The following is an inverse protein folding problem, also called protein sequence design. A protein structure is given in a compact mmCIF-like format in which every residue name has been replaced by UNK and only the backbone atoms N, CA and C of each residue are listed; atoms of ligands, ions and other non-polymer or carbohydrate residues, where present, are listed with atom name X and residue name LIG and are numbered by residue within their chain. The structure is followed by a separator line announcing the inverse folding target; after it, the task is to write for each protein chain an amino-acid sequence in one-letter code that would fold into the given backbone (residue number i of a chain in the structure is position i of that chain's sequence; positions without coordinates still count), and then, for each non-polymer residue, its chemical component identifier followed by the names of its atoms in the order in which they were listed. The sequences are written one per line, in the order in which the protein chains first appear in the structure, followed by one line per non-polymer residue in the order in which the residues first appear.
data_IF_782961601469
#
_entry.id   IF_782961601469
#
_cell.length_a   1.000
_cell.length_b   1.000
_cell.length_c   1.000
_cell.angle_alpha   90.00
_cell.angle_beta   90.00
_cell.angle_gamma   90.00
#
_symmetry.space_group_name_H-M   'P 1'
#
loop_
_entity.id
_entity.type
_entity.pdbx_description
1 polymer ?
#
# COMPACT_ATOMS: atom_id res chain seq x y z
N UNK A 1 32.12 42.88 11.23
CA UNK A 1 30.83 43.13 11.04
C UNK A 1 30.63 42.54 9.62
N UNK A 2 31.49 42.65 8.56
CA UNK A 2 31.26 42.28 6.76
C UNK A 2 30.83 40.78 7.18
N UNK A 3 31.74 40.06 7.49
CA UNK A 3 31.44 38.50 7.97
C UNK A 3 30.31 37.97 8.39
N UNK A 4 29.94 38.62 9.46
CA UNK A 4 28.72 38.13 10.17
C UNK A 4 27.87 38.26 9.19
N UNK A 5 27.69 39.74 8.40
CA UNK A 5 26.57 39.99 7.32
C UNK A 5 26.39 39.01 6.55
N UNK A 6 27.41 38.55 6.14
CA UNK A 6 27.66 37.92 4.95
C UNK A 6 27.57 36.01 5.23
N UNK A 7 27.67 35.51 6.30
CA UNK A 7 27.33 34.39 6.81
C UNK A 7 25.94 34.22 7.67
N UNK A 8 25.18 35.20 7.42
CA UNK A 8 23.64 35.23 7.92
C UNK A 8 22.53 35.47 6.80
N UNK A 9 23.19 35.91 5.35
CA UNK A 9 22.99 35.89 4.07
C UNK A 9 22.91 35.15 3.65
N UNK A 10 23.98 33.71 3.58
CA UNK A 10 23.85 32.82 3.40
C UNK A 10 22.98 31.76 4.04
N UNK A 11 23.40 32.06 5.37
CA UNK A 11 22.19 31.31 6.38
C UNK A 11 20.57 31.18 6.07
N UNK A 12 20.59 32.81 5.16
CA UNK A 12 19.18 32.77 5.31
C UNK A 12 18.77 31.79 3.82
N UNK A 13 19.47 31.93 2.87
CA UNK A 13 19.48 31.65 0.94
C UNK A 13 19.48 29.96 1.48
N UNK A 14 20.21 29.68 2.03
CA UNK A 14 20.06 27.49 2.46
C UNK A 14 18.73 27.67 2.72
N UNK A 15 18.35 28.39 4.27
CA UNK A 15 17.29 28.06 4.92
C UNK A 15 16.01 28.56 4.08
N UNK A 16 15.90 29.25 3.05
CA UNK A 16 14.73 29.75 1.64
C UNK A 16 14.63 28.45 0.78
N UNK A 17 15.81 28.15 0.16
CA UNK A 17 15.99 26.88 -0.78
C UNK A 17 15.00 25.28 0.06
N UNK A 18 16.03 25.24 1.67
CA UNK A 18 15.33 23.76 2.15
C UNK A 18 14.13 24.09 2.43
N UNK A 19 13.29 25.43 2.63
CA UNK A 19 11.27 25.57 2.88
C UNK A 19 11.15 25.76 1.05
N UNK A 20 11.78 25.59 0.04
CA UNK A 20 11.34 25.66 -1.15
C UNK A 20 11.05 23.98 -1.40
N UNK A 21 12.42 23.55 -1.60
CA UNK A 21 12.86 22.49 -1.94
C UNK A 21 11.51 21.56 -0.60
N UNK A 22 11.10 21.32 0.66
CA UNK A 22 10.20 21.10 1.43
C UNK A 22 8.89 21.06 0.89
N UNK A 23 8.33 22.44 0.57
CA UNK A 23 6.92 22.81 -0.13
C UNK A 23 7.02 21.85 -1.34
N UNK A 24 7.71 22.16 -2.65
CA UNK A 24 8.04 20.91 -3.79
C UNK A 24 7.26 20.14 -3.62
N UNK A 25 8.85 19.20 -2.34
CA UNK A 25 8.64 17.68 -2.33
C UNK A 25 7.09 17.18 -1.77
N UNK A 26 6.30 17.90 -0.81
CA UNK A 26 5.41 18.12 -0.02
C UNK A 26 4.29 17.85 -0.38
N UNK A 27 4.40 18.64 -1.51
CA UNK A 27 3.15 18.65 -2.54
C UNK A 27 2.85 17.79 -3.31
N UNK A 28 4.14 17.83 -3.91
CA UNK A 28 3.99 16.34 -5.01
C UNK A 28 4.03 14.68 -4.43
N UNK A 29 4.11 14.71 -3.25
CA UNK A 29 4.35 13.33 -2.48
C UNK A 29 2.80 13.17 -1.49
N UNK A 30 2.74 14.30 -0.81
CA UNK A 30 1.55 13.92 0.16
C UNK A 30 0.08 14.15 -0.01
N UNK A 31 0.06 15.48 -1.51
CA UNK A 31 -1.12 15.37 -1.94
C UNK A 31 -1.80 14.92 -2.74
N UNK A 32 -2.98 14.73 -3.13
CA UNK A 32 -4.11 13.98 -4.04
C UNK A 32 -3.88 14.40 -5.26
N UNK A 33 -3.53 13.12 -6.30
CA UNK A 33 -3.58 13.33 -7.41
C UNK A 33 -4.20 13.18 -8.51
N UNK A 34 -4.31 14.15 -9.50
CA UNK A 34 -5.15 13.85 -10.79
C UNK A 34 -4.24 12.39 -11.25
N UNK A 35 -5.09 10.73 -11.73
CA UNK A 35 -4.64 9.87 -12.29
C UNK A 35 -3.82 10.08 -13.50
N UNK A 36 -2.55 10.07 -13.74
CA UNK A 36 -2.01 10.47 -15.47
C UNK A 36 -1.41 8.75 -15.75
N UNK A 37 -2.34 7.98 -16.16
CA UNK A 37 -1.64 6.93 -16.49
C UNK A 37 -0.37 6.94 -17.41
N UNK A 38 -0.08 8.06 -18.01
CA UNK A 38 0.89 7.97 -18.81
C UNK A 38 2.46 7.68 -17.99
N UNK A 39 2.00 8.14 -16.74
CA UNK A 39 3.20 8.69 -15.72
C UNK A 39 3.95 7.25 -15.19
N UNK A 40 3.00 6.51 -15.12
CA UNK A 40 3.03 4.87 -14.19
C UNK A 40 3.81 4.08 -15.09
N UNK A 41 3.97 3.80 -15.93
CA UNK A 41 5.01 3.12 -16.56
C UNK A 41 6.27 3.23 -16.41
N UNK A 42 6.63 3.97 -16.00
CA UNK A 42 8.35 3.98 -15.12
C UNK A 42 8.51 4.23 -13.90
N UNK A 43 7.75 4.52 -13.00
CA UNK A 43 8.23 4.22 -11.64
C UNK A 43 8.74 2.92 -11.20
N UNK A 44 9.93 3.44 -10.23
CA UNK A 44 10.60 2.57 -9.52
C UNK A 44 11.17 1.34 -10.23
N UNK A 45 11.96 1.82 -11.31
CA UNK A 45 12.57 0.59 -11.98
C UNK A 45 12.00 -0.28 -12.84
N UNK A 46 10.88 -0.75 -12.58
CA UNK A 46 10.26 -1.87 -13.53
C UNK A 46 9.52 -1.60 -14.77
N UNK A 47 10.28 -2.38 -15.81
CA UNK A 47 9.77 -1.86 -17.59
C UNK A 47 8.33 -2.57 -16.98
N UNK A 48 7.20 -2.06 -17.03
CA UNK A 48 5.65 -2.40 -16.88
C UNK A 48 5.59 -2.98 -18.67
N UNK A 49 6.35 -2.49 -19.55
CA UNK A 49 6.17 -2.87 -20.81
C UNK A 49 5.84 -3.97 -21.46
N UNK A 50 7.07 -5.20 -20.75
CA UNK A 50 7.30 -6.08 -21.19
C UNK A 50 5.57 -7.44 -20.47
N UNK A 51 5.02 -7.16 -19.93
CA UNK A 51 4.01 -7.26 -19.15
C UNK A 51 2.29 -6.78 -19.47
N UNK A 52 2.67 -5.80 -20.93
CA UNK A 52 1.51 -4.92 -21.74
C UNK A 52 0.22 -6.16 -21.90
N UNK A 53 0.59 -7.04 -22.49
CA UNK A 53 -0.45 -7.99 -23.11
C UNK A 53 -1.46 -8.94 -22.10
N UNK A 54 -0.54 -9.17 -20.98
CA UNK A 54 -1.27 -9.69 -20.00
C UNK A 54 -2.06 -8.79 -19.22
N UNK A 55 -1.52 -7.87 -19.05
CA UNK A 55 -2.06 -7.04 -18.50
C UNK A 55 -3.37 -6.72 -19.32
N UNK A 56 -3.37 -6.27 -20.20
CA UNK A 56 -4.30 -6.22 -21.22
C UNK A 56 -5.56 -6.99 -21.41
N UNK A 57 -4.95 -8.34 -21.50
CA UNK A 57 -5.94 -9.49 -21.34
C UNK A 57 -6.71 -9.46 -19.89
N UNK A 58 -5.95 -9.50 -18.56
CA UNK A 58 -6.70 -9.51 -17.63
C UNK A 58 -7.75 -8.36 -17.07
N UNK A 59 -7.07 -7.15 -17.91
CA UNK A 59 -8.02 -5.91 -17.44
C UNK A 59 -8.98 -6.07 -18.42
N UNK A 60 -9.59 -6.65 -19.26
CA UNK A 60 -10.47 -6.39 -20.23
C UNK A 60 -10.90 -7.86 -19.70
N UNK A 61 -10.57 -8.89 -19.24
CA UNK A 61 -11.53 -9.57 -18.17
C UNK A 61 -12.49 -9.21 -17.01
N UNK A 62 -11.65 -8.62 -16.12
CA UNK A 62 -11.90 -8.08 -14.94
C UNK A 62 -13.07 -6.94 -15.42
N UNK A 63 -12.76 -6.24 -16.29
CA UNK A 63 -13.43 -5.14 -16.52
C UNK A 63 -15.38 -5.96 -17.31
N UNK A 64 -15.39 -6.93 -17.69
CA UNK A 64 -16.68 -7.89 -18.23
C UNK A 64 -17.28 -8.32 -16.86
N UNK A 65 -16.63 -8.41 -15.64
CA UNK A 65 -17.34 -9.38 -14.61
C UNK A 65 -18.04 -8.08 -14.08
N UNK A 66 -19.37 -8.56 -13.68
CA UNK A 66 -20.35 -7.69 -12.34
C UNK A 66 -19.85 -7.11 -11.30
N UNK A 67 -19.72 -6.10 -11.46
CA UNK A 67 -18.88 -5.37 -9.54
C UNK A 67 -20.60 -4.48 -9.17
N UNK A 68 -20.35 -4.06 -8.16
CA UNK A 68 -21.15 -2.84 -7.05
C UNK A 68 -19.96 -1.91 -6.80
N UNK A 69 -20.68 -0.53 -6.65
CA UNK A 69 -19.69 0.56 -6.54
C UNK A 69 -20.39 0.59 -5.05
N UNK A 70 -19.16 0.66 -4.30
CA UNK A 70 -19.70 0.69 -3.11
C UNK A 70 -19.25 1.64 -2.07
N UNK A 71 -19.68 2.05 -1.08
CA UNK A 71 -19.18 3.09 -0.47
C UNK A 71 -18.95 3.05 1.21
N UNK A 72 -18.21 3.61 1.83
CA UNK A 72 -18.19 3.63 3.60
C UNK A 72 -17.66 5.24 4.07
N UNK A 73 -18.36 5.65 5.10
CA UNK A 73 -18.16 6.72 5.79
C UNK A 73 -15.92 6.30 6.74
N UNK A 74 -15.24 6.93 6.49
CA UNK A 74 -14.16 6.71 7.14
C UNK A 74 -14.49 7.13 8.44
N UNK A 75 -13.26 6.94 9.35
CA UNK A 75 -13.52 7.48 11.03
C UNK A 75 -13.54 8.70 11.21
N UNK A 76 -12.61 9.78 9.70
CA UNK A 76 -12.59 10.86 10.06
C UNK A 76 -13.68 11.81 8.85
N UNK A 77 -14.53 11.32 8.47
CA UNK A 77 -15.87 11.66 8.16
C UNK A 77 -16.13 11.79 6.34
N UNK A 78 -14.66 10.81 5.92
CA UNK A 78 -14.46 11.00 4.40
C UNK A 78 -15.78 9.52 3.90
N UNK A 79 -15.94 10.27 2.84
CA UNK A 79 -16.56 9.36 1.70
C UNK A 79 -15.75 7.99 1.08
N UNK A 80 -15.71 7.02 1.12
CA UNK A 80 -14.47 6.36 0.82
C UNK A 80 -15.49 5.21 -0.39
N UNK A 81 -15.05 5.19 -1.34
CA UNK A 81 -15.07 4.44 -2.68
C UNK A 81 -14.81 2.90 -2.92
N UNK A 82 -15.04 1.63 -2.87
CA UNK A 82 -14.83 0.61 -3.31
C UNK A 82 -15.41 -0.01 -4.51
N UNK A 83 -14.36 -0.78 -5.25
CA UNK A 83 -15.73 -1.84 -6.20
C UNK A 83 -15.35 -3.50 -5.25
N UNK A 84 -16.68 -4.15 -5.38
CA UNK A 84 -17.06 -4.92 -4.58
C UNK A 84 -17.61 -6.18 -5.87
N UNK A 85 -16.55 -7.27 -6.01
CA UNK A 85 -16.43 -8.10 -7.49
C UNK A 85 -17.04 -9.39 -6.41
N UNK A 86 -18.15 -9.75 -6.59
CA UNK A 86 -18.73 -11.15 -6.16
C UNK A 86 -18.05 -12.47 -6.77
N UNK A 87 -18.19 -13.58 -5.81
CA UNK A 87 -17.31 -14.37 -6.87
C UNK A 87 -17.91 -15.16 -7.65
N UNK A 88 -17.29 -15.14 -8.74
CA UNK A 88 -17.45 -15.91 -10.35
C UNK A 88 -18.18 -17.82 -9.91
N UNK A 89 -17.68 -18.74 -9.13
CA UNK A 89 -18.01 -19.88 -9.10
C UNK A 89 -18.41 -19.94 -7.11
N UNK A 90 -19.55 -20.30 -7.64
CA UNK A 90 -19.94 -20.80 -6.05
C UNK A 90 -19.22 -21.54 -5.17
N UNK A 91 -18.45 -21.84 -4.45
CA UNK A 91 -17.71 -22.18 -3.49
C UNK A 91 -19.07 -23.03 -2.60
N UNK A 92 -19.05 -24.72 -2.61
CA UNK A 92 -20.11 -24.96 -1.76
C UNK A 92 -19.19 -24.84 -0.31
N UNK A 93 -18.26 -24.29 -0.14
CA UNK A 93 -17.25 -24.35 1.32
C UNK A 93 -17.61 -23.15 2.13
N UNK A 94 -16.85 -22.23 2.62
CA UNK A 94 -16.43 -21.00 3.65
C UNK A 94 -16.64 -19.90 2.54
N UNK A 95 -17.30 -18.75 2.44
CA UNK A 95 -17.91 -17.67 1.86
C UNK A 95 -15.99 -16.99 1.87
N UNK A 96 -15.25 -16.66 1.26
CA UNK A 96 -14.15 -15.95 1.21
C UNK A 96 -13.66 -14.72 0.26
N UNK A 97 -13.38 -13.35 0.47
CA UNK A 97 -13.07 -12.05 0.58
C UNK A 97 -12.22 -11.98 0.50
N UNK A 98 -11.28 -11.33 -0.20
CA UNK A 98 -9.82 -10.58 -0.62
C UNK A 98 -9.75 -9.28 -0.40
N UNK A 99 -10.01 -8.08 0.61
CA UNK A 99 -9.90 -6.78 0.51
C UNK A 99 -8.27 -6.56 -0.07
N UNK A 100 -7.91 -5.74 -1.19
CA UNK A 100 -7.46 -5.28 -2.06
C UNK A 100 -6.43 -3.98 -1.97
N UNK A 101 -5.73 -3.89 -1.20
CA UNK A 101 -5.49 -2.12 -0.77
C UNK A 101 -4.05 -2.00 -1.93
N UNK A 102 -4.73 -0.77 -2.80
CA UNK A 102 -3.28 -0.64 -3.97
C UNK A 102 -2.28 0.32 -3.64
N UNK A 103 -1.01 0.58 -4.19
CA UNK A 103 -0.02 0.93 -3.77
C UNK A 103 -0.34 2.70 -4.11
N UNK A 104 0.77 3.38 -4.23
CA UNK A 104 0.75 5.31 -4.22
C UNK A 104 0.63 5.37 -5.63
N UNK A 105 -0.30 6.95 -5.56
CA UNK A 105 -0.65 6.97 -7.20
C UNK A 105 -1.44 6.12 -7.86
N UNK A 106 -1.89 4.62 -7.35
CA UNK A 106 -2.52 3.98 -8.25
C UNK A 106 -4.30 4.13 -7.68
N UNK A 107 -5.09 2.63 -8.28
CA UNK A 107 -6.08 2.67 -7.70
C UNK A 107 -6.96 1.60 -7.19
N UNK A 108 -8.08 1.01 -6.86
CA UNK A 108 -8.52 -0.69 -6.74
C UNK A 108 -8.60 -1.23 -7.34
N UNK A 109 -8.51 -1.59 -8.37
CA UNK A 109 -8.21 -2.94 -9.40
C UNK A 109 -6.63 -2.47 -10.14
N UNK A 110 -6.36 -1.45 -10.05
CA UNK A 110 -4.96 -1.16 -11.14
C UNK A 110 -3.67 -2.05 -11.00
N UNK A 111 -3.53 -2.51 -9.26
CA UNK A 111 -2.58 -3.33 -8.95
C UNK A 111 -3.01 -4.18 -8.81
N UNK A 112 -3.72 -5.07 -8.69
CA UNK A 112 -4.53 -5.94 -8.87
C UNK A 112 -5.03 -7.08 -9.89
N UNK A 113 -4.83 -6.53 -11.26
CA UNK A 113 -5.22 -7.07 -12.31
C UNK A 113 -4.74 -8.42 -12.36
N UNK A 114 -3.60 -8.44 -12.57
CA UNK A 114 -2.75 -9.77 -12.41
C UNK A 114 -2.71 -10.55 -11.68
N UNK A 115 -3.65 -10.70 -9.97
CA UNK A 115 -4.06 -11.73 -9.60
C UNK A 115 -5.73 -12.01 -9.91
N UNK A 116 -6.50 -11.30 -10.93
CA UNK A 116 -8.24 -11.06 -10.80
C UNK A 116 -8.32 -12.94 -10.64
N UNK A 117 -7.19 -13.66 -11.66
CA UNK A 117 -7.71 -14.54 -12.37
C UNK A 117 -7.24 -15.33 -10.85
N UNK A 118 -6.58 -15.39 -10.27
CA UNK A 118 -6.24 -16.63 -8.97
C UNK A 118 -7.27 -16.57 -8.02
N UNK A 119 -7.26 -15.27 -7.72
CA UNK A 119 -8.64 -14.99 -6.47
C UNK A 119 -10.10 -15.59 -7.16
N UNK A 120 -10.88 -15.41 -8.62
CA UNK A 120 -12.02 -15.88 -8.85
C UNK A 120 -11.44 -17.52 -8.87
N UNK A 121 -10.36 -17.81 -9.59
CA UNK A 121 -10.25 -19.51 -9.64
C UNK A 121 -10.90 -19.93 -8.21
N UNK A 122 -9.99 -19.63 -7.28
CA UNK A 122 -9.98 -19.90 -6.32
C UNK A 122 -11.61 -19.63 -4.90
N UNK A 123 -12.10 -19.21 -6.11
CA UNK A 123 -13.92 -18.60 -5.42
C UNK A 123 -14.00 -17.36 -4.59
N UNK A 124 -13.09 -16.53 -4.42
CA UNK A 124 -13.04 -15.56 -3.43
C UNK A 124 -13.60 -14.67 -3.99
N UNK A 125 -15.25 -13.45 -3.34
CA UNK A 125 -15.16 -12.42 -3.58
C UNK A 125 -13.79 -11.03 -3.30
N UNK A 126 -13.77 -9.97 -4.15
CA UNK A 126 -13.03 -9.31 -4.26
C UNK A 126 -12.97 -7.62 -3.67
N UNK A 127 -13.04 -6.95 -3.34
CA UNK A 127 -12.84 -5.83 -2.69
C UNK A 127 -11.83 -5.12 -2.77
N UNK A 128 -12.11 -3.77 -3.43
CA UNK A 128 -10.97 -3.14 -4.07
C UNK A 128 -10.86 -1.72 -3.88
N UNK A 129 -10.88 -1.05 -2.63
CA UNK A 129 -10.96 0.12 -2.01
C UNK A 129 -9.98 1.11 -3.10
N UNK A 130 -10.58 2.24 -3.40
CA UNK A 130 -9.47 3.31 -3.44
C UNK A 130 -8.98 3.94 -2.39
N UNK A 131 -7.89 3.98 -1.71
CA UNK A 131 -7.51 4.55 -0.26
C UNK A 131 -7.94 6.43 -0.50
N UNK A 132 -7.64 6.70 0.71
CA UNK A 132 -8.32 8.08 0.65
C UNK A 132 -7.26 9.44 -0.33
N UNK A 133 -7.57 10.18 -0.69
CA UNK A 133 -7.29 11.08 -1.34
C UNK A 133 -6.71 10.34 -2.91
N UNK A 134 -6.84 9.02 -3.41
CA UNK A 134 -7.50 8.44 -4.57
C UNK A 134 -8.47 7.84 -4.89
N UNK A 135 -8.80 7.87 -6.72
CA UNK A 135 -9.75 7.31 -7.54
C UNK A 135 -10.81 8.30 -7.45
N UNK A 136 -12.27 7.37 -6.46
CA UNK A 136 -13.21 8.14 -6.40
C UNK A 136 -13.36 8.58 -4.64
N UNK A 137 -12.50 8.13 -4.07
CA UNK A 137 -12.50 8.69 -2.77
C UNK A 137 -12.12 10.09 -2.31
N UNK A 138 -12.58 10.46 -1.20
CA UNK A 138 -12.70 11.56 -1.00
C UNK A 138 -11.06 11.49 -0.29
N UNK A 139 -10.65 12.76 0.31
CA UNK A 139 -9.36 13.39 1.04
C UNK A 139 -8.31 14.32 -0.25
N UNK A 140 -7.72 15.23 0.54
CA UNK A 140 -6.83 15.93 0.11
C UNK A 140 -5.79 15.66 0.12
N UNK A 141 -5.39 14.61 1.53
CA UNK A 141 -3.78 13.87 1.80
C UNK A 141 -3.68 12.57 1.73
N UNK A 142 -2.47 12.04 1.00
CA UNK A 142 -2.67 10.69 1.53
C UNK A 142 -2.00 10.00 2.81
N UNK A 143 -2.71 9.39 3.12
CA UNK A 143 -2.80 8.89 4.94
C UNK A 143 -1.44 7.59 4.96
N UNK A 144 -0.91 7.28 3.58
CA UNK A 144 0.40 6.38 3.81
C UNK A 144 0.44 5.05 4.74
N UNK A 145 -0.50 4.33 4.52
CA UNK A 145 -0.70 3.06 5.88
C UNK A 145 -1.18 4.01 6.95
N UNK A 146 -0.51 5.36 7.64
CA UNK A 146 -0.67 5.46 8.81
C UNK A 146 -2.36 5.92 9.25
N UNK A 147 -3.10 6.69 8.34
CA UNK A 147 -4.56 7.17 8.45
C UNK A 147 -5.32 5.78 8.01
N UNK A 148 -4.48 5.06 6.86
CA UNK A 148 -5.64 4.68 5.88
C UNK A 148 -5.77 2.90 6.67
N UNK A 149 -4.62 2.51 7.46
CA UNK A 149 -5.17 1.07 8.10
C UNK A 149 -6.46 1.39 9.03
N UNK A 150 -6.58 2.24 9.70
CA UNK A 150 -8.33 2.41 10.18
C UNK A 150 -9.56 2.32 9.40
N UNK A 151 -9.32 3.26 7.69
CA UNK A 151 -10.05 2.62 6.78
C UNK A 151 -10.29 1.27 6.36
N UNK A 152 -9.08 0.39 6.55
CA UNK A 152 -9.03 -1.02 6.25
C UNK A 152 -10.21 -1.64 7.60
N UNK A 153 -10.03 -0.94 8.56
CA UNK A 153 -11.49 -1.25 10.21
C UNK A 153 -12.77 -1.32 9.01
N UNK A 154 -12.86 -0.20 8.36
CA UNK A 154 -14.61 0.15 8.32
C UNK A 154 -14.48 -0.65 6.86
N UNK A 155 -13.63 -1.37 5.95
CA UNK A 155 -13.90 -1.94 4.57
C UNK A 155 -14.07 -3.62 5.04
N UNK A 156 -13.82 -4.05 6.18
CA UNK A 156 -13.79 -5.54 6.79
C UNK A 156 -15.32 -5.61 7.32
N UNK A 157 -15.76 -4.29 8.37
CA UNK A 157 -16.86 -4.26 8.80
C UNK A 157 -17.73 -4.35 7.62
N UNK A 158 -18.08 -3.61 6.67
CA UNK A 158 -18.58 -4.04 5.05
C UNK A 158 -18.86 -5.18 5.12
N UNK A 159 -17.87 -5.42 4.92
CA UNK A 159 -17.38 -7.15 4.41
C UNK A 159 -18.15 -8.24 5.02
N UNK A 160 -17.96 -7.91 6.53
CA UNK A 160 -18.75 -8.83 7.38
C UNK A 160 -20.45 -8.57 7.08
N UNK A 161 -20.73 -7.27 7.22
CA UNK A 161 -22.10 -6.98 6.78
C UNK A 161 -22.67 -7.37 5.53
N UNK A 162 -21.93 -6.93 4.71
CA UNK A 162 -22.32 -7.74 3.34
C UNK A 162 -22.70 -9.22 2.85
N UNK A 163 -21.29 -10.03 3.69
CA UNK A 163 -21.33 -11.30 3.73
C UNK A 163 -21.69 -12.45 4.71
N UNK A 164 -21.53 -11.69 5.78
CA UNK A 164 -22.30 -12.25 7.36
C UNK A 164 -20.89 -12.63 8.17
N UNK A 165 -21.69 -13.06 9.31
CA UNK A 165 -20.57 -13.41 10.31
C UNK A 165 -19.50 -14.66 9.82
N UNK A 166 -19.89 -15.30 8.82
CA UNK A 166 -18.85 -17.04 8.49
C UNK A 166 -18.13 -16.58 7.65
N UNK A 167 -17.70 -15.33 7.18
CA UNK A 167 -17.02 -14.87 6.02
C UNK A 167 -15.57 -14.94 6.48
N UNK A 168 -14.51 -15.22 5.23
CA UNK A 168 -13.55 -15.76 5.84
C UNK A 168 -12.52 -14.09 5.19
N UNK A 169 -11.68 -13.49 5.81
CA UNK A 169 -11.32 -12.33 4.78
C UNK A 169 -10.18 -12.08 4.44
N UNK A 170 -9.37 -11.89 3.69
CA UNK A 170 -7.57 -11.62 3.65
C UNK A 170 -7.75 -9.99 3.18
N UNK A 171 -6.68 -9.54 3.92
CA UNK A 171 -6.28 -8.38 3.33
C UNK A 171 -4.90 -8.44 2.65
N UNK A 172 -5.01 -7.86 1.53
CA UNK A 172 -4.20 -7.75 0.30
C UNK A 172 -3.24 -6.66 0.30
N UNK A 173 -2.37 -6.35 0.07
CA UNK A 173 -2.20 -5.18 0.13
C UNK A 173 -0.40 -4.66 -0.85
N UNK A 174 -0.32 -4.08 -1.36
CA UNK A 174 0.99 -3.94 -2.29
C UNK A 174 0.91 -2.61 -2.62
N UNK A 175 2.85 -2.23 -2.16
CA UNK A 175 3.54 -0.91 -2.09
C UNK A 175 3.20 -0.79 -0.77
N UNK A 176 2.42 0.67 -1.06
CA UNK A 176 1.59 1.44 0.26
C UNK A 176 0.68 1.41 0.73
N UNK A 177 -0.31 -0.02 -0.29
CA UNK A 177 -1.34 -0.80 0.63
C UNK A 177 -0.58 -2.09 1.24
N UNK A 178 0.41 -2.53 1.07
CA UNK A 178 1.36 -3.49 2.19
C UNK A 178 2.04 -2.58 3.16
N UNK A 179 2.16 -1.49 3.08
CA UNK A 179 2.28 -1.33 4.86
C UNK A 179 0.98 -0.97 5.20
N UNK A 180 -0.31 -0.39 4.34
CA UNK A 180 -1.65 -0.40 5.24
C UNK A 180 -2.05 -1.62 5.77
N UNK A 181 -2.23 -2.72 5.30
CA UNK A 181 -2.26 -4.22 5.80
C UNK A 181 -1.10 -4.04 7.07
N UNK A 182 -0.22 -4.28 6.72
CA UNK A 182 1.20 -4.30 7.74
C UNK A 182 0.75 -3.08 9.09
N UNK A 183 0.41 -2.49 9.24
CA UNK A 183 0.39 -1.69 10.05
C UNK A 183 -1.55 -1.87 10.50
N UNK A 184 -2.54 -2.55 9.67
CA UNK A 184 -3.50 -2.90 10.29
C UNK A 184 -3.50 -4.13 11.17
N UNK A 185 -2.53 -4.41 11.36
CA UNK A 185 -2.14 -5.98 11.92
C UNK A 185 -2.17 -5.62 13.30
N UNK A 186 -1.76 -4.36 13.95
CA UNK A 186 -1.19 -4.24 14.72
C UNK A 186 -2.55 -3.92 15.84
N UNK A 187 -3.90 -3.66 14.89
CA UNK A 187 -5.02 -3.14 15.67
C UNK A 187 -6.14 -4.19 15.82
N UNK A 188 -6.96 -3.57 16.79
CA UNK A 188 -7.76 -4.88 16.88
C UNK A 188 -8.63 -5.70 15.59
N UNK A 189 -8.25 -6.42 15.10
CA UNK A 189 -9.05 -7.14 13.66
C UNK A 189 -10.00 -8.11 14.62
N UNK A 190 -11.20 -8.33 13.72
CA UNK A 190 -12.19 -9.13 13.75
C UNK A 190 -11.77 -10.30 13.69
N UNK A 191 -12.32 -11.66 14.16
CA UNK A 191 -12.12 -13.14 14.02
C UNK A 191 -12.16 -13.55 12.40
N UNK A 192 -12.78 -12.75 11.26
CA UNK A 192 -13.25 -13.36 10.13
C UNK A 192 -12.11 -12.75 9.40
N UNK A 193 -10.58 -12.16 10.23
CA UNK A 193 -9.36 -11.61 9.23
C UNK A 193 -8.67 -13.24 9.50
N UNK A 194 -8.72 -13.80 8.71
CA UNK A 194 -7.68 -15.14 8.50
C UNK A 194 -6.37 -15.01 8.43
N UNK A 195 -6.21 -13.83 7.35
CA UNK A 195 -4.47 -13.93 6.82
C UNK A 195 -4.30 -12.66 6.13
N UNK A 196 -2.98 -11.40 6.20
CA UNK A 196 -2.64 -10.72 5.75
C UNK A 196 -1.59 -11.14 5.30
N UNK A 197 -1.37 -10.49 3.63
CA UNK A 197 -0.31 -11.00 2.55
C UNK A 197 0.36 -9.31 2.12
N UNK A 198 1.31 -8.92 2.42
CA UNK A 198 1.98 -7.98 2.14
C UNK A 198 2.77 -7.74 1.12
N UNK A 199 2.45 -7.39 0.13
CA UNK A 199 3.63 -7.04 -1.53
C UNK A 199 4.54 -6.03 -0.74
N UNK A 200 5.69 -5.82 -1.27
CA UNK A 200 7.08 -4.87 -1.51
C UNK A 200 6.41 -3.34 -0.44
N UNK A 201 5.92 -3.79 0.48
CA UNK A 201 5.60 -3.05 1.77
C UNK A 201 6.61 -2.04 2.54
N UNK A 202 6.39 -0.95 2.81
CA UNK A 202 7.84 -0.16 3.55
C UNK A 202 7.49 -0.19 5.10
N UNK A 203 8.48 0.05 5.86
CA UNK A 203 8.29 0.46 7.58
C UNK A 203 7.74 1.99 7.95
N UNK A 204 8.04 2.69 7.22
CA UNK A 204 7.38 3.88 7.87
C UNK A 204 7.44 4.98 6.45
N UNK A 205 6.26 5.96 6.71
CA UNK A 205 6.21 6.83 5.59
C UNK A 205 7.83 7.72 5.63
N UNK A 206 7.94 8.02 6.89
CA UNK A 206 9.55 8.57 7.55
C UNK A 206 10.83 7.73 6.61
N UNK A 207 10.93 6.67 7.04
CA UNK A 207 12.03 5.45 6.60
C UNK A 207 12.04 5.70 4.87
N UNK A 208 10.78 5.41 4.31
CA UNK A 208 11.09 5.48 2.90
C UNK A 208 10.84 6.74 1.95
N UNK A 209 10.37 7.70 2.75
CA UNK A 209 10.90 8.87 1.82
C UNK A 209 12.11 9.08 1.93
N UNK A 210 12.90 9.32 3.62
CA UNK A 210 14.08 9.50 3.78
C UNK A 210 15.25 8.35 2.78
N UNK A 211 14.86 7.13 2.51
CA UNK A 211 15.47 6.21 1.79
C UNK A 211 15.25 7.09 0.21
N UNK A 212 14.30 7.10 -0.21
CA UNK A 212 14.19 7.72 -2.33
C UNK A 212 14.66 9.02 -1.99
N UNK A 213 14.38 10.44 -1.10
CA UNK A 213 15.30 11.27 -0.99
C UNK A 213 16.99 11.47 -1.41
N UNK A 214 17.27 10.54 -0.43
CA UNK A 214 18.58 9.90 -0.78
C UNK A 214 19.23 9.59 -1.94
N UNK A 215 18.25 8.41 -2.01
CA UNK A 215 19.14 7.38 -3.48
C UNK A 215 18.28 7.97 -4.59
N UNK A 216 17.29 8.30 -4.89
CA UNK A 216 16.26 8.98 -6.04
C UNK A 216 17.24 10.43 -6.55
N UNK A 217 16.90 10.60 -5.22
CA UNK A 217 16.90 12.61 -5.36
C UNK A 217 18.64 13.06 -5.19
N UNK A 218 19.18 12.31 -4.90
CA UNK A 218 21.06 12.78 -4.15
C UNK A 218 20.69 14.10 -2.89
N UNK A 219 19.37 14.22 -2.41
CA UNK A 219 19.48 15.19 -1.92
C UNK A 219 19.37 14.38 0.09
N UNK A 220 19.84 15.55 1.12
CA UNK A 220 20.03 15.34 2.36
C UNK A 220 18.33 15.01 2.93
N UNK A 221 18.11 14.37 3.86
CA UNK A 221 17.18 14.39 4.60
C UNK A 221 16.80 15.72 5.34
N UNK A 222 17.68 16.45 5.84
CA UNK A 222 17.47 17.67 6.82
C UNK A 222 17.86 18.51 5.67
N UNK A 223 16.97 19.95 5.53
CA UNK A 223 16.05 20.19 6.56
C UNK A 223 14.67 19.75 5.82
N UNK A 224 14.52 19.01 4.85
CA UNK A 224 13.32 18.46 4.09
C UNK A 224 12.01 17.63 4.58
N UNK A 225 12.79 16.83 5.55
CA UNK A 225 12.15 15.37 6.21
C UNK A 225 11.20 16.49 7.66
N UNK A 226 12.13 17.63 8.11
CA UNK A 226 11.84 17.94 9.45
C UNK A 226 10.29 19.31 8.65
N UNK A 227 10.73 19.34 7.86
CA UNK A 227 9.45 20.12 7.06
C UNK A 227 8.23 19.74 6.47
N UNK A 228 8.71 18.83 6.21
CA UNK A 228 7.47 17.80 5.62
C UNK A 228 6.83 17.31 6.42
N UNK A 229 7.58 16.54 8.04
CA UNK A 229 6.59 16.21 9.05
C UNK A 229 5.90 17.56 9.78
N UNK A 230 6.62 18.90 10.23
CA UNK A 230 5.48 19.54 10.16
C UNK A 230 4.45 20.06 9.75
N UNK A 231 4.53 19.89 8.47
CA UNK A 231 3.58 20.11 7.07
C UNK A 231 2.24 18.81 7.55
N UNK A 232 3.06 18.00 7.63
CA UNK A 232 2.13 16.73 7.85
C UNK A 232 1.21 16.71 8.66
N UNK A 233 1.99 17.23 9.75
CA UNK A 233 0.91 16.89 11.34
C UNK A 233 0.07 18.13 11.25
N UNK A 234 0.26 19.22 10.44
CA UNK A 234 -0.70 20.77 10.27
C UNK A 234 -1.86 20.10 9.34
N UNK A 235 -1.69 19.73 8.19
CA UNK A 235 -2.50 19.47 6.94
C UNK A 235 -3.10 18.37 6.86
N UNK A 236 -2.20 17.18 6.83
CA UNK A 236 -3.01 15.93 6.78
C UNK A 236 -2.88 15.04 8.34
N UNK A 237 -2.92 15.75 9.37
CA UNK A 237 -3.78 15.76 11.11
C UNK A 237 -2.55 14.24 11.28
N UNK A 238 -1.95 13.45 10.78
CA UNK A 238 -0.72 12.71 11.43
C UNK A 238 0.97 13.03 11.07
N UNK A 239 1.32 12.45 11.94
CA UNK A 239 3.31 11.96 11.95
C UNK A 239 3.55 11.15 10.75
N UNK A 240 4.46 11.27 10.03
CA UNK A 240 5.02 10.43 9.07
C UNK A 240 5.86 9.10 10.11
N UNK A 241 6.38 8.80 10.99
CA UNK A 241 6.07 8.43 11.77
C UNK A 241 5.44 7.60 13.11
N UNK A 242 4.30 8.24 13.11
CA UNK A 242 3.21 8.16 13.73
C UNK A 242 2.91 6.22 13.35
N UNK A 243 2.28 5.93 12.93
CA UNK A 243 2.26 4.54 12.61
C UNK A 243 3.67 3.75 11.66
N UNK A 244 4.51 3.09 12.46
CA UNK A 244 5.35 2.47 11.78
C UNK A 244 5.11 0.49 11.31
N UNK A 245 5.31 -0.08 10.52
CA UNK A 245 4.83 -1.69 10.31
C UNK A 245 5.35 -2.40 11.27
N UNK A 246 6.97 -2.13 11.56
CA UNK A 246 7.72 -2.62 12.51
C UNK A 246 7.29 -2.82 14.20
N UNK A 247 6.68 -1.98 14.48
CA UNK A 247 5.99 -1.41 15.44
C UNK A 247 4.39 -2.38 15.78
N UNK A 248 3.96 -2.30 14.85
CA UNK A 248 2.62 -2.68 14.78
C UNK A 248 2.25 -4.27 14.12
N UNK A 249 3.32 -5.10 13.38
CA UNK A 249 3.44 -5.94 13.32
C UNK A 249 4.16 -6.86 14.52
N UNK A 250 5.08 -6.43 15.75
CA UNK A 250 5.05 -6.64 16.90
C UNK A 250 3.97 -7.13 17.92
N UNK A 251 2.53 -6.95 17.48
CA UNK A 251 1.24 -6.80 18.22
C UNK A 251 0.24 -7.67 17.44
N UNK A 252 0.83 -7.84 16.24
CA UNK A 252 -0.01 -9.23 14.90
C UNK A 252 -0.06 -10.07 15.39
N UNK A 253 -1.77 -10.53 15.72
CA UNK A 253 -2.24 -12.01 15.89
C UNK A 253 -2.60 -12.80 14.79
N UNK A 254 -3.12 -11.96 13.56
CA UNK A 254 -2.86 -12.63 12.75
C UNK A 254 -1.95 -13.20 11.49
N UNK A 255 -2.05 -14.62 10.85
CA UNK A 255 -0.69 -14.73 10.17
C UNK A 255 -0.76 -13.79 8.74
N UNK A 256 0.88 -13.21 8.90
CA UNK A 256 1.72 -12.56 7.69
C UNK A 256 2.42 -13.40 6.27
N UNK A 257 1.85 -12.92 5.39
CA UNK A 257 2.42 -13.47 4.33
C UNK A 257 3.50 -12.14 3.78
N UNK A 258 4.81 -12.04 3.78
CA UNK A 258 5.63 -11.34 3.59
C UNK A 258 5.96 -11.76 1.77
N UNK A 259 5.68 -10.53 0.87
CA UNK A 259 6.18 -10.81 -0.42
C UNK A 259 7.30 -9.80 -0.64
N UNK A 260 7.95 -9.87 -1.70
CA UNK A 260 8.84 -8.80 -2.07
C UNK A 260 9.78 -9.37 -2.69
N UNK A 261 10.57 -8.52 -4.05
CA UNK A 261 11.47 -8.43 -4.78
C UNK A 261 12.88 -8.17 -4.58
N UNK A 262 13.46 -9.26 -4.77
CA UNK A 262 15.50 -8.74 -4.70
C UNK A 262 15.82 -7.78 -4.81
N UNK A 263 15.41 -7.15 -6.19
CA UNK A 263 15.77 -6.35 -6.76
C UNK A 263 15.19 -4.95 -6.75
N UNK A 264 14.11 -4.85 -5.85
CA UNK A 264 13.49 -3.33 -5.23
C UNK A 264 14.44 -2.15 -4.98
N UNK A 265 13.97 -1.12 -5.81
CA UNK A 265 15.60 -0.18 -5.43
C UNK A 265 14.63 0.97 -4.90
N UNK A 266 13.07 0.96 -5.03
CA UNK A 266 12.24 1.55 -4.51
C UNK A 266 11.67 1.89 -2.96
N UNK A 267 11.14 0.40 -2.98
CA UNK A 267 10.88 -0.31 -1.35
C UNK A 267 12.21 -0.88 -1.51
N UNK A 268 13.37 -0.79 -0.25
CA UNK A 268 14.38 -1.76 -0.52
C UNK A 268 14.38 -3.21 0.33
N UNK A 269 14.38 -4.25 -0.02
CA UNK A 269 13.97 -5.52 0.34
C UNK A 269 14.15 -5.47 1.73
N UNK A 270 15.02 -5.09 2.37
CA UNK A 270 15.97 -4.73 3.64
C UNK A 270 14.38 -4.20 4.45
N UNK A 271 13.95 -3.69 4.14
CA UNK A 271 12.70 -3.24 4.64
C UNK A 271 11.54 -4.21 4.91
N UNK A 272 11.30 -5.00 4.31
CA UNK A 272 10.79 -6.33 4.50
C UNK A 272 11.20 -6.91 5.36
N UNK A 273 12.20 -7.36 5.37
CA UNK A 273 13.52 -8.37 6.29
C UNK A 273 13.23 -7.78 7.50
N UNK A 274 13.12 -6.75 7.70
CA UNK A 274 13.24 -6.11 9.39
C UNK A 274 12.13 -5.71 9.69
N UNK A 275 10.78 -6.12 8.93
CA UNK A 275 9.51 -5.66 9.35
C UNK A 275 9.31 -7.47 9.76
N UNK A 276 9.86 -8.09 9.02
CA UNK A 276 9.36 -9.88 9.35
C UNK A 276 9.94 -10.37 10.33
N UNK A 277 11.07 -9.92 10.68
CA UNK A 277 11.29 -9.65 11.64
C UNK A 277 11.05 -9.83 13.13
N UNK A 278 10.12 -8.28 13.03
CA UNK A 278 9.48 -8.08 14.04
C UNK A 278 8.36 -8.29 14.15
N UNK A 279 7.84 -9.42 13.35
CA UNK A 279 6.70 -9.73 13.07
C UNK A 279 6.32 -11.05 14.76
N UNK A 280 5.23 -10.43 15.36
CA UNK A 280 4.75 -11.57 16.59
C UNK A 280 3.48 -12.66 16.23
N UNK A 281 3.07 -12.78 15.55
CA UNK A 281 1.95 -13.68 14.66
C UNK A 281 2.70 -14.98 14.02
N UNK A 282 2.45 -16.10 13.68
CA UNK A 282 2.98 -16.60 12.20
C UNK A 282 3.09 -15.93 11.05
N UNK A 283 4.32 -16.41 10.61
CA UNK A 283 4.91 -15.85 9.30
C UNK A 283 5.38 -16.68 8.66
N UNK A 284 5.18 -16.13 7.11
CA UNK A 284 5.64 -16.65 5.99
C UNK A 284 6.42 -15.56 5.51
N UNK A 285 7.59 -15.65 4.63
CA UNK A 285 8.26 -15.21 3.42
C UNK A 285 8.50 -15.49 1.96
N UNK A 286 8.27 -14.61 1.10
CA UNK A 286 8.84 -15.12 -0.30
C UNK A 286 9.37 -13.51 -0.72
N UNK A 287 10.55 -13.84 -1.23
CA UNK A 287 11.74 -13.10 -2.10
C UNK A 287 12.13 -13.49 -3.69
N UNK A 288 11.16 -12.57 -4.10
CA UNK A 288 11.27 -12.90 -5.37
C UNK A 288 12.17 -12.72 -6.23
N UNK A 289 13.33 -13.31 -6.92
CA UNK A 289 14.27 -13.06 -7.29
C UNK A 289 14.48 -12.51 -8.51
N UNK A 290 14.93 -11.61 -8.57
CA UNK A 290 15.17 -10.73 -9.89
C UNK A 290 14.08 -10.07 -10.14
N UNK A 291 13.16 -9.33 -9.09
CA UNK A 291 11.89 -9.02 -9.36
C UNK A 291 12.18 -7.70 -8.69
N UNK A 292 11.25 -6.44 -9.77
CA UNK A 292 12.08 -4.83 -8.93
C UNK A 292 10.64 -4.50 -8.14
N UNK A 293 10.23 -3.18 -8.14
CA UNK A 293 9.11 -2.81 -6.96
C UNK A 293 7.77 -3.33 -7.77
N UNK A 294 6.92 -3.90 -6.85
CA UNK A 294 5.58 -4.05 -7.54
C UNK A 294 5.74 -5.49 -8.65
N UNK A 295 6.56 -5.98 -9.15
CA UNK A 295 6.75 -6.51 -10.09
C UNK A 295 6.91 -8.25 -9.53
N UNK A 296 6.78 -8.36 -8.25
CA UNK A 296 6.93 -10.16 -7.90
C UNK A 296 5.62 -11.30 -8.36
N UNK A 297 4.84 -11.15 -8.35
CA UNK A 297 3.75 -11.36 -9.37
C UNK A 297 3.73 -11.70 -10.53
N UNK A 298 4.62 -11.23 -11.32
CA UNK A 298 4.89 -10.90 -12.95
C UNK A 298 6.00 -12.05 -13.07
N UNK A 299 6.80 -12.10 -12.50
CA UNK A 299 8.11 -12.16 -12.47
C UNK A 299 8.33 -13.64 -12.48
N UNK A 300 7.49 -14.28 -11.31
CA UNK A 300 7.57 -15.53 -10.83
C UNK A 300 5.89 -15.73 -10.15
N UNK A 301 4.88 -15.43 -11.46
CA UNK A 301 3.39 -16.11 -11.04
C UNK A 301 3.34 -17.55 -10.56
N UNK A 302 4.16 -18.57 -10.79
CA UNK A 302 4.15 -19.52 -10.18
C UNK A 302 4.40 -19.85 -8.50
N UNK A 303 5.24 -19.65 -8.46
CA UNK A 303 5.72 -19.29 -6.89
C UNK A 303 5.37 -18.14 -6.26
N UNK A 304 4.65 -16.90 -6.55
CA UNK A 304 3.56 -16.29 -5.82
C UNK A 304 2.73 -17.03 -5.59
N UNK A 305 2.22 -17.59 -7.01
CA UNK A 305 0.63 -18.75 -6.33
C UNK A 305 0.83 -19.57 -5.38
N UNK A 306 2.28 -20.31 -6.01
CA UNK A 306 2.04 -21.25 -4.90
C UNK A 306 2.40 -20.75 -3.35
N UNK A 307 3.04 -19.56 -3.14
CA UNK A 307 2.74 -18.83 -1.70
C UNK A 307 1.58 -18.83 -1.24
N UNK A 308 0.51 -18.82 -2.08
CA UNK A 308 -0.30 -17.78 -0.99
C UNK A 308 -1.81 -19.16 -1.54
N UNK A 309 -1.54 -20.14 -1.95
CA UNK A 309 -2.19 -21.59 -1.91
C UNK A 309 -1.60 -21.84 -0.02
N UNK A 310 -0.09 -22.00 -0.24
CA UNK A 310 0.33 -22.92 1.06
C UNK A 310 -0.13 -21.85 2.48
N UNK A 311 -0.09 -20.60 1.88
CA UNK A 311 -0.53 -20.08 2.78
C UNK A 311 -1.99 -19.57 3.48
N UNK A 312 -3.05 -20.08 2.48
CA UNK A 312 -4.45 -19.80 2.66
C UNK A 312 -4.88 -21.35 3.17
N UNK A 313 -3.73 -22.40 2.66
CA UNK A 313 -4.35 -23.67 2.71
C UNK A 313 -3.81 -23.65 4.10
N UNK A 314 -3.64 -23.01 5.33
CA UNK A 314 -2.50 -23.75 6.38
C UNK A 314 -4.06 -23.03 7.72
N UNK A 315 -5.09 -22.05 6.77
CA UNK A 315 -5.61 -21.53 7.80
C UNK A 315 -7.00 -21.75 7.74
#
# INVERSE_FOLDING_TARGET
MRILKAGAACAGVLAAVGAAETLYFYGRTMKRKKTDMKRTMKMAGTDWSQYSEILAERKEFMLKQPHEDVYQTSFDGLKLYAAYFPPITENAGKKRVVICFHGYTSKGMSDFIGLTDYYFKHGFAMLHPDARAHGSSEGEYIGFGCLDRKDALGWIDWVIQKCGEDVEIFLHGISMGGSTVLMASGLNLPPQVKGIISDCGFTSPKEVFTYVLKTMYHLPSFPIMQGAEIMNRKLAGYGMDECNAKREVAKAKVPILFIHGSKDTFVPTKMCNEIYECCASPKKILIVEGAAHGESYFKDMKAYENALDEFIDEL
#
